data_IF_036060104795
#
_entry.id   IF_036060104795
#
_cell.length_a   1.000
_cell.length_b   1.000
_cell.length_c   1.000
_cell.angle_alpha   90.00
_cell.angle_beta   90.00
_cell.angle_gamma   90.00
#
_symmetry.space_group_name_H-M   'P 1'
#
loop_
_entity.id
_entity.type
_entity.pdbx_description
1 polymer ?
#
# COMPACT_ATOMS: atom_id res chain seq x y z
N UNK A 1 6.68 -13.34 8.98
CA UNK A 1 7.61 -13.52 8.22
C UNK A 1 8.45 -12.95 9.82
N UNK A 2 9.65 -12.80 10.07
CA UNK A 2 10.55 -12.84 11.03
C UNK A 2 11.22 -11.66 10.84
N UNK A 3 11.20 -10.77 11.56
CA UNK A 3 12.69 -9.98 11.03
C UNK A 3 14.07 -10.05 11.53
N UNK A 4 15.01 -10.55 11.29
CA UNK A 4 15.78 -11.36 11.63
C UNK A 4 16.98 -10.39 11.08
N UNK A 5 17.90 -10.29 12.47
CA UNK A 5 18.90 -9.38 12.49
C UNK A 5 19.04 -8.51 12.35
N UNK A 6 20.50 -6.98 12.43
CA UNK A 6 20.37 -6.23 13.10
C UNK A 6 19.92 -4.56 12.46
N UNK A 7 19.28 -5.32 11.15
CA UNK A 7 18.76 -4.09 10.39
C UNK A 7 17.86 -3.18 10.64
N UNK A 8 18.43 -1.97 10.67
CA UNK A 8 17.42 -0.75 10.92
C UNK A 8 16.48 -0.45 10.10
N UNK A 9 15.75 -1.01 9.44
CA UNK A 9 15.04 -0.75 7.83
C UNK A 9 15.04 -2.20 7.27
N UNK A 10 13.50 -1.86 6.25
CA UNK A 10 13.49 -2.99 5.53
C UNK A 10 12.91 -2.47 4.42
N UNK A 11 13.51 -2.96 2.86
CA UNK A 11 12.62 -2.51 1.99
C UNK A 11 11.67 -3.54 0.81
N UNK A 12 10.68 -3.99 0.98
CA UNK A 12 9.77 -4.45 -0.40
C UNK A 12 9.66 -4.02 -1.62
N UNK A 13 10.11 -4.44 -2.88
CA UNK A 13 10.20 -4.41 -4.35
C UNK A 13 9.26 -5.39 -5.12
N UNK A 14 8.69 -5.11 -5.90
CA UNK A 14 7.96 -5.84 -6.82
C UNK A 14 9.16 -6.48 -7.63
N UNK A 15 8.94 -8.00 -7.89
CA UNK A 15 9.75 -8.66 -8.75
C UNK A 15 9.92 -8.59 -10.01
N UNK A 16 8.52 -7.95 -10.17
CA UNK A 16 8.19 -7.57 -12.03
C UNK A 16 8.53 -6.66 -12.66
N UNK A 17 9.34 -5.55 -11.79
CA UNK A 17 9.47 -4.24 -12.66
C UNK A 17 11.06 -4.52 -13.15
N UNK A 18 10.67 -4.12 -14.55
CA UNK A 18 12.15 -4.20 -15.67
C UNK A 18 12.98 -2.82 -15.35
N UNK A 19 12.50 -1.93 -14.91
CA UNK A 19 13.03 -0.14 -14.89
C UNK A 19 13.68 -0.20 -13.44
N UNK A 20 13.34 -1.42 -12.52
CA UNK A 20 14.62 -1.18 -10.78
C UNK A 20 15.57 -1.01 -11.55
N UNK A 21 16.10 0.07 -10.64
CA UNK A 21 17.80 0.39 -10.49
C UNK A 21 18.21 0.55 -8.96
N UNK A 22 19.44 0.31 -8.54
CA UNK A 22 19.50 0.58 -6.96
C UNK A 22 19.61 1.76 -6.71
N UNK A 23 19.13 2.92 -7.94
CA UNK A 23 19.02 4.31 -7.18
C UNK A 23 17.75 4.04 -6.42
N UNK A 24 16.77 3.39 -6.72
CA UNK A 24 15.07 2.75 -6.33
C UNK A 24 15.45 2.78 -5.02
N UNK A 25 16.54 1.95 -4.55
CA UNK A 25 16.63 1.41 -3.20
C UNK A 25 17.26 2.60 -2.38
N UNK A 26 18.29 3.53 -2.56
CA UNK A 26 18.98 4.42 -2.03
C UNK A 26 17.28 5.75 -2.00
N UNK A 27 16.73 6.12 -2.66
CA UNK A 27 15.94 6.92 -3.03
C UNK A 27 14.99 6.30 -1.10
N UNK A 28 14.56 5.21 -1.41
CA UNK A 28 13.47 5.14 -0.31
C UNK A 28 14.09 4.69 0.73
N UNK A 29 15.40 4.44 0.75
CA UNK A 29 16.01 4.46 1.99
C UNK A 29 16.73 5.85 3.06
N UNK A 30 17.28 6.23 2.31
CA UNK A 30 17.45 8.14 2.52
C UNK A 30 16.48 8.61 3.09
N UNK A 31 15.21 9.13 2.25
CA UNK A 31 14.24 9.33 3.25
C UNK A 31 14.02 8.97 4.48
N UNK A 32 14.20 7.89 4.98
CA UNK A 32 14.93 7.37 6.36
C UNK A 32 15.46 8.09 7.10
N UNK A 33 16.72 8.02 6.79
CA UNK A 33 17.87 8.18 7.00
C UNK A 33 17.60 10.09 7.31
N UNK A 34 17.30 10.73 6.41
CA UNK A 34 17.08 12.51 6.74
C UNK A 34 16.19 12.54 7.41
N UNK A 35 15.36 11.91 8.59
CA UNK A 35 14.27 11.42 9.44
C UNK A 35 12.97 12.40 8.73
N UNK A 36 13.20 12.50 7.34
CA UNK A 36 11.94 12.90 6.63
C UNK A 36 10.59 12.54 6.93
N UNK A 37 10.88 10.67 7.21
CA UNK A 37 9.65 10.60 7.59
C UNK A 37 10.12 8.44 7.78
N UNK A 38 9.40 7.90 8.12
CA UNK A 38 9.29 6.24 9.14
C UNK A 38 8.64 5.58 8.24
N UNK A 39 8.15 5.96 6.98
CA UNK A 39 7.67 4.42 5.90
C UNK A 39 7.84 5.89 4.89
N UNK A 40 8.77 5.24 4.08
CA UNK A 40 8.61 5.56 2.29
C UNK A 40 8.21 4.49 1.04
N UNK A 41 7.33 5.26 -0.08
CA UNK A 41 6.89 4.31 -0.74
C UNK A 41 6.87 5.28 -2.31
N UNK A 42 7.44 4.60 -3.36
CA UNK A 42 7.74 4.87 -4.02
C UNK A 42 5.87 5.17 -5.29
N UNK A 43 6.89 6.42 -5.84
CA UNK A 43 5.44 6.84 -6.78
C UNK A 43 6.24 6.99 -8.22
N UNK A 44 5.53 7.37 -9.66
CA UNK A 44 6.17 6.61 -10.39
C UNK A 44 5.13 7.36 -11.88
N UNK A 45 5.65 7.71 -12.82
CA UNK A 45 5.13 7.87 -14.15
C UNK A 45 4.69 6.42 -14.16
N UNK A 46 3.45 6.52 -15.19
CA UNK A 46 2.42 5.07 -15.39
C UNK A 46 2.01 5.49 -16.59
N UNK A 47 1.95 4.16 -17.44
CA UNK A 47 1.61 4.64 -18.91
C UNK A 47 -0.55 4.82 -18.70
N UNK A 48 -0.98 5.79 -19.17
CA UNK A 48 -2.32 6.66 -19.18
C UNK A 48 -3.47 5.20 -18.97
N UNK A 49 -3.01 4.08 -19.50
CA UNK A 49 -4.12 2.94 -19.28
C UNK A 49 -4.32 1.81 -17.91
N UNK A 50 -2.89 2.61 -17.36
CA UNK A 50 -2.30 1.39 -16.18
C UNK A 50 -2.62 2.04 -14.79
N UNK A 51 -2.59 1.60 -13.99
CA UNK A 51 -3.11 1.71 -12.73
C UNK A 51 -5.00 2.09 -12.35
N UNK A 52 -5.39 1.12 -12.96
CA UNK A 52 -7.17 0.98 -12.90
C UNK A 52 -7.87 1.22 -11.95
N UNK A 53 -6.86 -0.32 -10.87
CA UNK A 53 -7.49 -0.34 -9.38
C UNK A 53 -6.86 0.67 -8.63
N UNK A 54 -5.92 1.49 -9.12
CA UNK A 54 -5.42 2.79 -7.94
C UNK A 54 -6.29 3.54 -8.30
N UNK A 55 -6.62 3.74 -9.72
CA UNK A 55 -7.48 5.60 -9.85
C UNK A 55 -9.00 5.02 -10.04
N UNK A 56 -9.17 3.84 -9.51
CA UNK A 56 -11.14 3.69 -10.13
C UNK A 56 -11.49 3.40 -8.50
N UNK A 57 -10.85 2.09 -7.56
CA UNK A 57 -10.80 1.84 -6.61
C UNK A 57 -10.21 2.23 -5.12
N UNK A 58 -8.83 2.18 -5.17
CA UNK A 58 -8.15 2.69 -3.86
C UNK A 58 -8.13 3.60 -3.72
N UNK A 59 -8.02 5.05 -4.72
CA UNK A 59 -8.24 6.57 -4.13
C UNK A 59 -9.30 7.04 -3.96
N UNK A 60 -10.33 6.48 -4.73
CA UNK A 60 -11.91 7.25 -4.52
C UNK A 60 -12.18 6.92 -3.25
N UNK A 61 -11.94 5.13 -3.05
CA UNK A 61 -12.12 4.60 -1.43
C UNK A 61 -11.35 5.46 -0.28
N UNK A 62 -10.20 5.40 -0.45
CA UNK A 62 -9.33 6.04 0.76
C UNK A 62 -9.80 7.85 0.86
N UNK A 63 -10.22 8.09 0.05
CA UNK A 63 -10.57 9.79 -0.12
C UNK A 63 -12.26 9.58 0.70
N UNK A 64 -13.02 8.68 0.70
CA UNK A 64 -14.48 8.71 1.79
C UNK A 64 -14.05 8.27 3.04
N UNK A 65 -13.04 6.73 3.25
CA UNK A 65 -12.91 6.21 4.47
C UNK A 65 -11.82 6.47 4.89
N UNK A 66 -10.72 6.70 4.45
CA UNK A 66 -9.35 7.16 5.10
C UNK A 66 -8.83 9.17 4.13
N UNK A 67 -9.53 10.09 4.50
CA UNK A 67 -9.30 11.36 3.75
C UNK A 67 -7.89 11.86 4.01
N UNK A 68 -7.40 11.96 5.16
CA UNK A 68 -5.77 11.79 5.66
C UNK A 68 -4.73 11.06 4.49
N UNK A 69 -5.44 9.78 3.39
CA UNK A 69 -4.23 9.47 3.08
C UNK A 69 -5.33 9.90 1.20
N UNK A 70 -5.88 10.50 0.77
CA UNK A 70 -6.29 10.76 -0.01
C UNK A 70 -5.31 11.96 -1.02
N UNK A 71 -4.40 12.29 -0.64
CA UNK A 71 -3.00 12.91 -1.61
C UNK A 71 -2.00 11.73 -1.88
N UNK A 72 -2.28 10.65 -1.38
CA UNK A 72 -1.43 9.26 -2.04
C UNK A 72 -1.64 9.42 -3.67
N UNK A 73 -0.92 9.85 -4.21
CA UNK A 73 -0.95 9.37 -5.60
C UNK A 73 -0.67 7.46 -5.90
N UNK A 74 0.12 6.65 -5.50
CA UNK A 74 0.37 5.47 -5.93
C UNK A 74 -0.09 4.69 -4.38
N UNK A 75 -0.90 4.85 -3.96
CA UNK A 75 -1.50 3.58 -2.71
C UNK A 75 -1.34 2.25 -2.51
N UNK A 76 -1.09 2.01 -3.89
CA UNK A 76 -1.07 0.49 -3.82
C UNK A 76 0.61 0.16 -4.59
N UNK A 77 1.43 0.91 -4.32
CA UNK A 77 3.05 0.68 -4.24
C UNK A 77 3.57 -0.76 -4.09
N UNK A 78 3.92 -1.61 -4.21
CA UNK A 78 4.58 -2.10 -3.41
C UNK A 78 6.27 -1.79 -3.51
N UNK A 79 6.37 -0.89 -3.62
CA UNK A 79 8.08 -0.38 -3.74
C UNK A 79 8.13 0.47 -2.32
N UNK A 80 7.89 -0.50 -1.19
CA UNK A 80 7.99 0.18 0.12
C UNK A 80 9.07 0.27 1.14
N UNK A 81 9.94 1.45 1.45
CA UNK A 81 10.87 0.91 2.53
C UNK A 81 9.89 1.84 4.05
N UNK A 82 10.82 1.02 4.85
CA UNK A 82 9.87 1.53 6.63
C UNK A 82 11.27 0.86 7.65
N UNK A 83 11.11 1.63 8.80
CA UNK A 83 12.09 1.36 9.59
C UNK A 83 11.40 -0.02 10.47
N UNK A 84 12.33 -0.69 11.00
CA UNK A 84 12.15 -2.29 11.73
C UNK A 84 11.13 -1.81 12.32
N UNK A 85 10.60 -0.57 13.21
CA UNK A 85 9.46 -0.67 14.76
C UNK A 85 8.45 -0.43 13.81
N UNK A 86 8.28 0.02 12.55
CA UNK A 86 7.12 0.63 11.75
C UNK A 86 6.46 -1.02 11.13
N UNK A 87 7.92 -2.14 10.62
CA UNK A 87 7.04 -3.33 10.29
C UNK A 87 6.99 -3.94 11.46
N UNK A 88 7.25 -4.04 12.11
CA UNK A 88 6.79 -4.85 13.63
C UNK A 88 5.56 -4.51 14.81
N UNK A 89 5.40 -3.09 14.12
CA UNK A 89 4.19 -2.55 14.99
C UNK A 89 3.42 -3.12 14.04
N UNK A 90 3.10 -2.79 12.46
CA UNK A 90 1.88 -3.24 11.74
C UNK A 90 1.90 -4.95 11.82
N UNK A 91 2.78 -5.86 11.41
CA UNK A 91 2.55 -7.10 11.73
C UNK A 91 2.59 -7.75 12.84
N UNK A 92 2.39 -7.19 14.14
CA UNK A 92 2.46 -7.65 15.51
C UNK A 92 1.33 -7.49 15.59
N UNK A 93 0.48 -6.36 15.06
CA UNK A 93 -0.78 -5.68 15.24
C UNK A 93 -1.49 -5.27 16.41
N UNK A 94 -2.61 -4.24 16.65
CA UNK A 94 -3.19 -4.40 18.36
C UNK A 94 -3.40 -5.35 18.94
N UNK A 95 -3.37 -7.02 18.22
CA UNK A 95 -4.08 -8.13 18.95
C UNK A 95 -5.55 -8.19 18.35
N UNK A 96 -6.49 -7.36 17.63
CA UNK A 96 -7.20 -7.29 17.53
C UNK A 96 -8.12 -8.03 16.08
N UNK A 97 -7.33 -8.09 15.29
CA UNK A 97 -7.54 -8.62 14.52
C UNK A 97 -6.90 -10.35 13.68
N UNK A 98 -5.78 -10.20 14.17
CA UNK A 98 -5.51 -11.49 13.15
C UNK A 98 -5.41 -11.40 12.10
N UNK A 99 -5.37 -10.56 11.09
CA UNK A 99 -5.63 -10.53 9.58
C UNK A 99 -4.81 -9.98 9.36
N UNK A 100 -4.06 -10.90 8.45
CA UNK A 100 -2.65 -10.21 7.16
C UNK A 100 -3.59 -10.38 5.72
N UNK A 101 -3.90 -9.07 4.90
CA UNK A 101 -3.66 -9.80 3.66
C UNK A 101 -3.36 -10.77 2.96
N UNK A 102 -3.63 -11.32 1.78
CA UNK A 102 -3.38 -12.24 1.03
C UNK A 102 -3.31 -11.47 -0.28
N UNK A 103 -2.37 -11.63 -0.93
CA UNK A 103 -2.48 -11.13 -2.41
C UNK A 103 -2.20 -9.45 -2.59
N UNK A 104 -2.95 -9.16 -3.71
CA UNK A 104 -3.09 -7.71 -3.80
C UNK A 104 -3.71 -6.24 -2.69
N UNK A 105 -4.04 -6.97 -1.58
CA UNK A 105 -4.42 -5.77 -0.36
C UNK A 105 -3.47 -5.29 0.46
N UNK A 106 -2.51 -6.33 0.59
CA UNK A 106 -1.08 -6.14 1.16
C UNK A 106 -1.12 -4.54 1.25
N UNK A 107 -0.12 -3.87 -0.11
CA UNK A 107 -0.24 -2.52 -0.21
C UNK A 107 -0.62 -1.42 0.47
N UNK A 108 -1.99 -1.53 -0.11
CA UNK A 108 -3.13 -0.17 0.93
C UNK A 108 -3.17 -0.87 2.30
N UNK A 109 -3.28 -2.05 2.88
CA UNK A 109 -3.30 -2.55 4.22
C UNK A 109 -1.56 -1.96 5.14
N UNK A 110 -0.67 -2.42 4.93
CA UNK A 110 0.58 -1.82 5.01
C UNK A 110 0.08 -0.01 5.07
N UNK A 111 -0.12 0.65 3.95
CA UNK A 111 -0.33 2.03 4.12
C UNK A 111 -1.66 2.44 5.29
N UNK A 112 -2.63 1.85 5.35
CA UNK A 112 -3.82 2.12 6.17
C UNK A 112 -2.92 1.72 8.00
N UNK A 113 -2.76 0.92 7.93
CA UNK A 113 -2.10 0.43 9.29
C UNK A 113 -1.24 1.41 9.79
N UNK A 114 0.15 1.73 8.88
CA UNK A 114 1.34 2.54 8.81
C UNK A 114 0.79 3.96 9.53
N UNK A 115 -0.67 4.78 8.80
CA UNK A 115 -1.31 5.85 8.96
C UNK A 115 -1.79 5.90 9.93
N UNK A 116 -2.21 5.31 10.36
CA UNK A 116 -3.33 4.96 11.78
C UNK A 116 -2.64 4.99 13.21
N UNK A 117 -1.85 4.20 13.17
CA UNK A 117 -0.48 4.30 14.06
C UNK A 117 0.31 5.52 14.58
N UNK A 118 -0.45 6.40 13.33
CA UNK A 118 0.27 8.22 13.47
C UNK A 118 2.02 8.19 12.97
N UNK A 119 2.50 6.93 12.25
CA UNK A 119 3.66 6.96 10.93
C UNK A 119 3.75 8.42 9.97
N UNK A 120 4.88 9.28 9.92
CA UNK A 120 4.85 9.76 9.00
C UNK A 120 5.43 8.78 7.89
N UNK A 121 4.43 9.18 6.71
CA UNK A 121 4.60 8.23 5.37
C UNK A 121 4.79 9.49 3.97
N UNK A 122 5.76 9.02 3.50
CA UNK A 122 5.96 9.76 2.12
C UNK A 122 6.11 9.03 0.91
N UNK A 123 5.30 9.07 -0.08
CA UNK A 123 5.59 9.42 -1.29
C UNK A 123 6.94 9.97 -1.95
N UNK A 124 7.60 9.09 -2.57
CA UNK A 124 8.90 9.34 -3.22
C UNK A 124 9.16 8.91 -5.11
N UNK A 125 9.38 9.95 -5.62
CA UNK A 125 9.53 10.25 -7.01
C UNK A 125 10.44 9.10 -7.32
N UNK A 126 10.13 8.26 -8.17
CA UNK A 126 11.22 7.07 -8.84
C UNK A 126 11.82 7.32 -9.99
N UNK A 127 10.61 8.23 -11.06
CA UNK A 127 10.68 8.06 -12.38
C UNK A 127 9.63 7.47 -12.91
N UNK A 128 9.94 6.32 -14.05
CA UNK A 128 8.94 5.56 -14.65
C UNK A 128 8.90 4.28 -14.78
N UNK A 129 8.27 3.67 -14.18
CA UNK A 129 7.65 2.06 -14.15
C UNK A 129 7.59 1.28 -14.84
N UNK A 130 8.44 0.52 -15.17
CA UNK A 130 7.89 -0.39 -16.43
C UNK A 130 8.17 -1.63 -15.80
N UNK A 131 6.89 -2.58 -15.85
CA UNK A 131 6.55 -4.17 -14.88
C UNK A 131 5.78 -4.64 -16.42
N UNK A 132 6.20 -6.41 -16.31
CA UNK A 132 5.57 -7.13 -16.56
C UNK A 132 3.86 -7.27 -16.58
N UNK A 133 3.44 -7.40 -15.71
CA UNK A 133 2.09 -7.42 -14.89
C UNK A 133 0.87 -6.26 -15.95
N UNK A 134 1.38 -5.26 -16.52
CA UNK A 134 0.86 -4.24 -17.83
C UNK A 134 0.46 -5.04 -18.58
N UNK A 135 1.22 -5.63 -19.00
CA UNK A 135 0.75 -7.05 -20.42
C UNK A 135 0.00 -7.64 -20.53
N UNK A 136 -0.06 -8.50 -19.28
CA UNK A 136 -1.12 -9.64 -18.53
C UNK A 136 -2.00 -9.12 -17.91
N UNK A 137 -2.35 -7.66 -17.35
CA UNK A 137 -4.08 -7.42 -16.87
C UNK A 137 -4.66 -6.94 -18.39
N UNK A 138 -3.82 -6.36 -19.39
CA UNK A 138 -4.40 -5.56 -20.46
C UNK A 138 -5.05 -5.95 -21.29
N UNK A 139 -5.40 -7.55 -20.75
CA UNK A 139 -6.09 -8.97 -21.88
C UNK A 139 -7.07 -9.49 -20.65
N UNK A 140 -6.50 -9.62 -20.01
CA UNK A 140 -7.36 -10.47 -18.56
C UNK A 140 -8.47 -9.68 -17.44
N UNK A 141 -9.40 -8.88 -18.08
CA UNK A 141 -10.38 -8.47 -17.12
C UNK A 141 -10.62 -8.99 -15.81
N UNK A 142 -11.00 -10.31 -15.76
CA UNK A 142 -10.60 -11.25 -14.82
C UNK A 142 -9.59 -11.24 -13.72
N UNK A 143 -8.03 -10.77 -13.79
CA UNK A 143 -7.20 -10.31 -12.82
C UNK A 143 -7.65 -9.26 -12.35
N UNK A 144 -8.17 -8.29 -13.38
CA UNK A 144 -8.17 -6.97 -12.76
C UNK A 144 -9.15 -7.29 -11.92
N UNK A 145 -10.19 -7.50 -12.04
CA UNK A 145 -11.83 -7.50 -11.09
C UNK A 145 -10.61 -8.60 -9.59
N UNK A 146 -10.11 -9.28 -9.82
CA UNK A 146 -10.11 -9.86 -8.66
C UNK A 146 -9.11 -9.13 -8.07
N UNK A 147 -8.39 -7.93 -8.17
CA UNK A 147 -7.33 -7.37 -7.82
C UNK A 147 -8.47 -6.23 -7.10
N UNK A 148 -9.05 -5.55 -7.89
CA UNK A 148 -10.14 -4.73 -7.52
C UNK A 148 -10.92 -5.19 -6.20
N UNK A 149 -11.47 -6.38 -5.92
CA UNK A 149 -12.04 -7.10 -5.18
C UNK A 149 -11.47 -7.18 -4.04
N UNK A 150 -10.05 -7.54 -3.73
CA UNK A 150 -9.21 -7.57 -3.10
C UNK A 150 -8.65 -6.49 -2.00
N UNK A 151 -8.50 -5.31 -2.76
CA UNK A 151 -8.13 -3.82 -2.34
C UNK A 151 -9.30 -3.64 -1.52
N UNK A 152 -10.23 -3.71 -2.31
CA UNK A 152 -11.66 -3.18 -1.97
C UNK A 152 -11.92 -3.67 -0.57
N UNK A 153 -12.17 -5.20 -0.78
CA UNK A 153 -12.43 -5.67 0.89
C UNK A 153 -11.31 -5.04 1.90
N UNK A 154 -10.20 -4.95 1.34
CA UNK A 154 -9.03 -4.65 2.53
C UNK A 154 -9.75 -3.58 2.95
N UNK A 155 -9.97 -2.13 1.99
CA UNK A 155 -10.09 -1.11 2.69
C UNK A 155 -11.73 -0.86 3.50
N UNK A 156 -12.64 -1.52 3.09
CA UNK A 156 -13.93 -1.82 3.60
C UNK A 156 -13.46 -1.92 5.33
N UNK A 157 -12.81 -3.19 5.21
CA UNK A 157 -12.43 -4.27 6.31
C UNK A 157 -11.63 -3.08 7.40
N UNK A 158 -11.11 -2.11 6.70
CA UNK A 158 -9.88 -1.30 7.98
C UNK A 158 -10.69 -0.42 8.09
N UNK A 159 -11.58 -0.04 7.63
CA UNK A 159 -12.31 0.99 7.44
C UNK A 159 -13.79 0.89 8.67
N UNK A 160 -14.11 -0.50 8.86
CA UNK A 160 -14.57 -1.09 9.95
C UNK A 160 -13.67 -1.35 11.05
N UNK A 161 -12.85 -1.94 10.97
CA UNK A 161 -12.17 -2.20 12.52
C UNK A 161 -11.58 -0.70 12.70
N UNK A 162 -11.52 0.54 12.37
CA UNK A 162 -11.25 1.91 12.59
C UNK A 162 -12.32 2.81 12.94
N UNK A 163 -13.54 1.94 13.27
CA UNK A 163 -15.24 2.94 12.72
C UNK A 163 -15.42 3.98 12.09
N UNK A 164 -14.80 3.74 11.33
CA UNK A 164 -14.83 4.89 9.83
C UNK A 164 -16.05 4.73 8.86
N UNK A 165 -16.93 3.41 9.31
CA UNK A 165 -17.52 2.72 8.48
C UNK A 165 -18.41 1.97 9.57
N UNK A 166 -19.90 2.32 9.79
CA UNK A 166 -20.50 1.74 10.31
C UNK A 166 -22.04 0.77 9.33
N UNK A 167 -21.54 -0.42 10.02
CA UNK A 167 -22.80 -1.26 8.99
C UNK A 167 -24.33 -1.31 10.02
N UNK A 168 -25.21 -0.10 9.32
CA UNK A 168 -26.23 -0.21 9.64
C UNK A 168 -27.11 -1.40 9.98
N UNK A 169 -27.12 -1.86 11.31
CA UNK A 169 -28.21 -3.07 11.30
C UNK A 169 -28.83 -3.27 10.66
N UNK A 170 -29.67 -4.65 9.60
CA UNK A 170 -31.02 -4.36 9.52
C UNK A 170 -31.87 -3.95 9.64
N UNK A 171 -32.67 -3.03 9.59
CA UNK A 171 -33.77 -2.33 9.68
C UNK A 171 -34.77 -3.56 9.17
N UNK A 172 -35.52 -4.46 9.99
CA UNK A 172 -36.08 -5.29 10.32
C UNK A 172 -37.62 -5.07 9.66
N UNK A 173 -37.88 -4.81 8.13
CA UNK A 173 -39.17 -4.46 7.46
C UNK A 173 -39.99 -5.56 7.27
#
# INVERSE_FOLDING_TARGET
MLLTGRSTSFSFLDADIRSLTPEWVDKLVNALFDNSCDMSRGFYTRHARDAAVTKLVARPMLHTFFPELSHFEQPLSGEVCARRQVWENILRGDGKSGYTPDGWGIDIWFLIEAAVAGYHIKEIFMGTKEHTSFEDYRDDVSKLSKMAEQVEFTIIREAIKYNRLELQKKVNV
#
